data_IF_181530178820
#
_entry.id   IF_181530178820
#
_cell.length_a   1.000
_cell.length_b   1.000
_cell.length_c   1.000
_cell.angle_alpha   90.00
_cell.angle_beta   90.00
_cell.angle_gamma   90.00
#
_symmetry.space_group_name_H-M   'P 1'
#
loop_
_entity.id
_entity.type
_entity.pdbx_description
1 polymer ?
#
# COMPACT_ATOMS: atom_id res chain seq x y z
N UNK A 1 -12.88 -10.24 38.67
CA UNK A 1 -12.35 -11.45 37.63
C UNK A 1 -12.79 -12.34 36.78
N UNK A 2 -13.66 -12.17 35.60
CA UNK A 2 -14.01 -12.73 34.77
C UNK A 2 -13.27 -13.39 33.99
N UNK A 3 -13.59 -14.43 33.72
CA UNK A 3 -12.93 -14.80 32.12
C UNK A 3 -13.91 -15.14 31.18
N UNK A 4 -13.84 -14.58 30.43
CA UNK A 4 -14.05 -14.21 28.97
C UNK A 4 -13.42 -14.92 28.54
N UNK A 5 -13.88 -16.79 28.50
CA UNK A 5 -13.81 -17.58 28.16
C UNK A 5 -14.77 -18.19 26.62
N UNK A 6 -14.67 -17.51 25.76
CA UNK A 6 -15.55 -17.19 23.98
C UNK A 6 -15.82 -18.84 24.28
N UNK A 7 -16.77 -19.28 24.40
CA UNK A 7 -17.48 -20.81 24.03
C UNK A 7 -17.07 -20.86 21.99
N UNK A 8 -15.64 -20.73 21.56
CA UNK A 8 -15.80 -21.52 20.43
C UNK A 8 -16.10 -23.26 20.42
N UNK A 9 -16.75 -23.36 20.03
CA UNK A 9 -17.30 -24.57 19.30
C UNK A 9 -15.73 -25.23 19.31
N UNK A 10 -15.14 -26.33 19.93
CA UNK A 10 -14.18 -26.96 20.25
C UNK A 10 -14.21 -27.51 18.47
N UNK A 11 -14.01 -26.88 17.63
CA UNK A 11 -13.28 -27.90 16.20
C UNK A 11 -12.42 -28.06 16.24
N UNK A 12 -12.41 -29.91 15.33
CA UNK A 12 -11.13 -30.30 15.30
C UNK A 12 -10.43 -30.28 14.62
N UNK A 13 -9.17 -30.02 14.78
CA UNK A 13 -8.36 -30.30 13.49
C UNK A 13 -8.94 -31.00 11.95
N UNK A 14 -9.40 -31.53 12.03
CA UNK A 14 -10.16 -32.15 10.51
C UNK A 14 -11.27 -31.07 10.54
N UNK A 15 -12.19 -30.29 11.14
CA UNK A 15 -12.81 -28.84 10.67
C UNK A 15 -12.14 -28.23 10.45
N UNK A 16 -10.85 -27.67 11.12
CA UNK A 16 -10.07 -26.86 10.60
C UNK A 16 -9.51 -26.80 9.07
N UNK A 17 -9.22 -27.87 9.46
CA UNK A 17 -8.82 -28.58 7.42
C UNK A 17 -9.58 -28.28 6.25
N UNK A 18 -11.09 -28.89 6.67
CA UNK A 18 -12.16 -29.02 5.60
C UNK A 18 -12.45 -27.19 5.02
N UNK A 19 -12.51 -26.67 6.22
CA UNK A 19 -12.77 -25.18 6.15
C UNK A 19 -11.80 -24.27 5.43
N UNK A 20 -10.63 -24.77 5.56
CA UNK A 20 -9.56 -23.73 4.98
C UNK A 20 -9.36 -24.24 3.80
N UNK A 21 -9.70 -25.59 3.50
CA UNK A 21 -10.18 -26.10 2.28
C UNK A 21 -10.74 -25.67 1.24
N UNK A 22 -11.73 -25.31 1.86
CA UNK A 22 -13.08 -24.62 1.09
C UNK A 22 -12.45 -23.40 0.74
N UNK A 23 -12.14 -22.48 2.01
CA UNK A 23 -11.87 -21.03 1.34
C UNK A 23 -10.89 -20.81 0.71
N UNK A 24 -9.40 -21.93 0.79
CA UNK A 24 -8.21 -21.82 -0.24
C UNK A 24 -9.03 -21.95 -1.66
N UNK A 25 -9.70 -22.91 -1.80
CA UNK A 25 -10.13 -23.48 -3.22
C UNK A 25 -11.02 -21.74 -3.36
N UNK A 26 -11.72 -20.87 -2.48
CA UNK A 26 -13.10 -20.70 -3.32
C UNK A 26 -12.23 -19.27 -3.66
N UNK A 27 -10.86 -19.22 -2.41
CA UNK A 27 -9.74 -17.57 -2.70
C UNK A 27 -9.52 -17.78 -4.77
N UNK A 28 -9.08 -19.10 -4.91
CA UNK A 28 -8.54 -19.38 -6.30
C UNK A 28 -9.59 -18.99 -7.20
N UNK A 29 -10.93 -18.85 -6.96
CA UNK A 29 -12.17 -18.95 -7.89
C UNK A 29 -11.98 -20.71 -8.07
N UNK A 30 -11.31 -21.34 -7.74
CA UNK A 30 -11.85 -23.03 -8.76
C UNK A 30 -13.04 -23.54 -7.90
N UNK A 31 -14.15 -23.73 -8.61
CA UNK A 31 -15.10 -25.06 -8.61
C UNK A 31 -14.57 -26.24 -7.96
N UNK A 32 -15.49 -27.08 -7.18
CA UNK A 32 -14.43 -28.48 -6.82
C UNK A 32 -14.30 -29.40 -7.49
N UNK A 33 -14.60 -29.49 -9.06
CA UNK A 33 -14.62 -30.09 -10.17
C UNK A 33 -13.18 -30.18 -10.68
N UNK A 34 -12.77 -28.48 -11.01
CA UNK A 34 -11.82 -27.50 -11.15
C UNK A 34 -10.62 -28.05 -10.13
N UNK A 35 -10.58 -28.29 -9.04
CA UNK A 35 -9.60 -28.25 -7.69
C UNK A 35 -9.59 -29.66 -7.78
N UNK A 36 -10.41 -30.58 -8.21
CA UNK A 36 -10.02 -32.47 -8.13
C UNK A 36 -9.39 -32.52 -9.62
N UNK A 37 -9.48 -31.52 -10.79
CA UNK A 37 -8.15 -31.48 -12.04
C UNK A 37 -7.29 -31.11 -11.35
N UNK A 38 -6.99 -29.91 -10.46
CA UNK A 38 -5.97 -29.37 -10.49
C UNK A 38 -4.79 -30.43 -9.40
N UNK A 39 -5.81 -30.90 -8.90
CA UNK A 39 -4.72 -31.54 -7.93
C UNK A 39 -3.91 -32.80 -8.31
N UNK A 40 -5.01 -33.70 -9.83
CA UNK A 40 -4.37 -34.53 -10.19
C UNK A 40 -3.33 -33.51 -10.89
N UNK A 41 -3.31 -32.80 -11.60
CA UNK A 41 -2.55 -32.27 -12.42
C UNK A 41 -1.07 -31.93 -11.65
N UNK A 42 -1.23 -31.62 -10.57
CA UNK A 42 0.22 -31.54 -9.76
C UNK A 42 0.62 -32.29 -8.91
N UNK A 43 0.35 -33.88 -9.57
CA UNK A 43 0.81 -35.15 -9.15
C UNK A 43 0.23 -35.29 -7.59
N UNK A 44 -0.77 -35.08 -7.09
CA UNK A 44 -2.06 -35.36 -6.20
C UNK A 44 -2.55 -36.70 -6.54
N UNK A 45 -3.76 -37.08 -5.37
CA UNK A 45 -4.26 -38.39 -5.64
C UNK A 45 -5.46 -37.40 -6.61
N UNK A 46 -5.91 -39.22 -7.23
CA UNK A 46 -7.31 -38.78 -8.38
C UNK A 46 -8.32 -38.56 -7.19
N UNK A 47 -8.78 -36.91 -6.96
CA UNK A 47 -9.97 -36.94 -6.07
C UNK A 47 -11.53 -36.74 -6.49
N UNK A 48 -11.98 -37.52 -6.92
CA UNK A 48 -13.83 -36.88 -8.03
C UNK A 48 -14.54 -35.46 -7.05
N UNK A 49 -14.66 -35.08 -8.01
CA UNK A 49 -15.96 -34.11 -7.27
C UNK A 49 -16.77 -34.34 -5.90
N UNK A 50 -17.00 -35.42 -5.76
CA UNK A 50 -18.36 -35.96 -5.12
C UNK A 50 -17.11 -36.21 -3.98
N UNK A 51 -15.93 -36.71 -3.92
CA UNK A 51 -14.87 -36.93 -3.03
C UNK A 51 -14.53 -36.03 -2.00
N UNK A 52 -14.49 -34.35 -3.23
CA UNK A 52 -14.22 -33.08 -2.65
C UNK A 52 -15.59 -32.42 -1.99
N UNK A 53 -16.47 -32.52 -2.23
CA UNK A 53 -17.85 -32.14 -1.85
C UNK A 53 -17.80 -33.69 -0.22
N UNK A 54 -17.41 -34.57 -0.48
CA UNK A 54 -16.98 -35.08 0.90
C UNK A 54 -16.57 -34.71 1.72
N UNK A 55 -15.26 -34.38 1.55
CA UNK A 55 -14.56 -33.41 2.54
C UNK A 55 -15.05 -32.26 2.99
N UNK A 56 -15.35 -31.36 2.33
CA UNK A 56 -15.95 -30.23 2.68
C UNK A 56 -17.21 -30.10 3.64
N UNK A 57 -17.97 -31.19 3.40
CA UNK A 57 -19.13 -31.35 3.85
C UNK A 57 -18.80 -32.01 5.50
N UNK A 58 -17.54 -31.99 5.58
CA UNK A 58 -17.12 -33.61 6.64
C UNK A 58 -17.81 -34.85 6.85
N UNK A 59 -18.18 -34.86 5.91
CA UNK A 59 -19.21 -36.16 5.61
C UNK A 59 -17.84 -37.32 5.68
N UNK A 60 -16.65 -37.48 5.03
CA UNK A 60 -15.35 -37.91 4.70
C UNK A 60 -14.04 -37.27 5.48
N UNK A 61 -13.62 -37.99 6.40
CA UNK A 61 -12.21 -37.34 6.97
C UNK A 61 -11.01 -37.58 5.84
N UNK A 62 -10.07 -37.09 5.94
CA UNK A 62 -8.91 -36.49 4.81
C UNK A 62 -7.38 -37.30 5.70
N UNK A 63 -6.92 -38.57 4.65
CA UNK A 63 -6.30 -38.79 5.23
C UNK A 63 -4.39 -37.87 5.44
N UNK A 64 -3.94 -38.18 6.22
CA UNK A 64 -2.61 -37.62 6.07
C UNK A 64 -2.07 -37.45 4.80
N UNK A 65 -1.94 -38.70 3.97
CA UNK A 65 -1.34 -38.33 2.71
C UNK A 65 -1.83 -37.57 1.53
N UNK A 66 -3.12 -37.54 1.87
CA UNK A 66 -4.41 -36.48 0.67
C UNK A 66 -4.29 -35.08 1.12
N UNK A 67 -3.96 -35.15 2.89
CA UNK A 67 -4.09 -33.78 3.26
C UNK A 67 -2.70 -32.60 2.68
N UNK A 68 -1.54 -33.71 2.82
CA UNK A 68 -0.23 -32.86 2.27
C UNK A 68 -0.27 -32.71 0.74
N UNK A 69 -0.73 -33.27 -0.12
CA UNK A 69 -1.17 -33.00 -1.41
C UNK A 69 -1.98 -31.77 -1.68
N UNK A 70 -3.10 -31.86 -1.02
CA UNK A 70 -4.08 -31.29 -0.85
C UNK A 70 -3.46 -29.68 -1.16
N UNK A 71 -2.56 -29.70 0.52
CA UNK A 71 -2.42 -28.30 1.03
C UNK A 71 -0.97 -27.80 -0.08
N UNK A 72 -0.12 -28.65 -0.88
CA UNK A 72 0.66 -28.48 -2.23
C UNK A 72 0.14 -28.16 -3.52
N UNK A 73 -1.13 -28.56 -3.60
CA UNK A 73 -1.84 -27.84 -4.72
C UNK A 73 -2.24 -26.65 -4.42
N UNK A 74 -3.10 -26.29 -2.92
CA UNK A 74 -3.34 -24.94 -3.27
C UNK A 74 -2.43 -24.17 -2.21
N UNK A 75 -1.25 -24.53 -2.72
CA UNK A 75 -0.04 -23.49 -2.60
C UNK A 75 0.10 -23.24 -0.97
N UNK A 76 -0.21 -24.10 0.24
CA UNK A 76 -0.01 -23.56 1.21
C UNK A 76 0.38 -24.95 2.21
N UNK A 77 0.70 -24.60 3.84
CA UNK A 77 1.44 -25.78 4.43
C UNK A 77 0.71 -26.52 5.02
N UNK A 78 0.45 -27.60 5.51
CA UNK A 78 -0.74 -28.70 6.44
C UNK A 78 -0.90 -28.20 7.29
N UNK A 79 0.15 -27.38 8.07
CA UNK A 79 0.07 -26.26 9.37
C UNK A 79 -0.79 -24.93 9.36
N UNK A 80 -1.13 -24.48 8.10
CA UNK A 80 -1.64 -23.37 8.07
C UNK A 80 -3.33 -24.30 7.49
N UNK A 81 -3.38 -25.36 7.13
CA UNK A 81 -4.72 -26.37 6.89
C UNK A 81 -4.97 -26.24 8.10
N UNK A 82 -4.38 -26.92 8.37
CA UNK A 82 -4.96 -27.13 10.47
C UNK A 82 -5.27 -26.13 11.52
N UNK A 83 -4.50 -25.15 11.19
CA UNK A 83 -4.67 -23.70 12.13
C UNK A 83 -5.90 -23.11 12.15
N UNK A 84 -6.38 -22.63 13.16
CA UNK A 84 -8.05 -22.10 13.27
C UNK A 84 -8.02 -21.05 12.05
N UNK A 85 -9.80 -21.49 11.56
CA UNK A 85 -10.07 -20.43 10.95
C UNK A 85 -10.23 -19.22 11.32
N UNK A 86 -10.00 -18.84 12.79
CA UNK A 86 -9.92 -17.47 13.20
C UNK A 86 -8.54 -16.85 13.20
N UNK A 87 -7.41 -17.89 13.23
CA UNK A 87 -6.13 -17.41 12.95
C UNK A 87 -5.58 -17.39 11.97
N UNK A 88 -6.47 -17.51 10.40
CA UNK A 88 -6.23 -17.39 9.17
C UNK A 88 -6.81 -16.34 8.60
N UNK A 89 -8.03 -16.01 9.26
CA UNK A 89 -8.92 -15.06 9.00
C UNK A 89 -8.02 -13.87 9.50
N UNK A 90 -7.94 -13.35 10.86
CA UNK A 90 -6.70 -12.68 11.52
C UNK A 90 -5.78 -12.23 10.45
N UNK A 91 -4.96 -13.27 10.15
CA UNK A 91 -3.64 -13.04 8.86
C UNK A 91 -4.30 -12.36 8.08
N UNK A 92 -4.86 -13.01 7.02
CA UNK A 92 -5.81 -12.04 6.07
C UNK A 92 -6.15 -10.80 6.12
N UNK A 93 -6.72 -10.15 7.30
CA UNK A 93 -7.48 -9.15 7.55
C UNK A 93 -6.30 -8.41 7.92
N UNK A 94 -5.19 -8.64 9.00
CA UNK A 94 -3.63 -7.67 9.13
C UNK A 94 -3.52 -7.78 7.28
N UNK A 95 -3.37 -8.62 6.53
CA UNK A 95 -2.52 -8.38 4.89
C UNK A 95 -3.45 -7.25 4.40
N UNK A 96 -4.84 -7.52 4.66
CA UNK A 96 -5.25 -6.18 3.64
C UNK A 96 -5.47 -4.99 4.72
N UNK A 97 -5.72 -4.79 5.73
CA UNK A 97 -5.12 -4.06 6.47
C UNK A 97 -3.83 -3.15 6.15
N UNK A 98 -2.98 -3.89 5.99
CA UNK A 98 -1.37 -3.28 5.28
C UNK A 98 -1.47 -3.18 4.18
N UNK A 99 -1.88 -3.39 3.11
CA UNK A 99 -2.21 -3.19 1.90
C UNK A 99 -3.21 -2.10 1.52
N UNK A 100 -4.20 -1.59 2.72
CA UNK A 100 -4.65 -0.56 2.16
C UNK A 100 -4.13 0.54 3.11
N UNK A 101 -3.59 0.47 4.18
CA UNK A 101 -2.27 1.39 4.92
C UNK A 101 -1.74 1.76 3.97
N UNK A 102 -0.59 1.01 3.22
CA UNK A 102 0.15 1.45 2.35
C UNK A 102 -0.47 1.95 0.99
N UNK A 103 -1.18 1.80 0.25
CA UNK A 103 -2.14 2.28 -0.49
C UNK A 103 -2.57 3.88 -0.32
N UNK A 104 -2.92 4.10 0.95
CA UNK A 104 -3.13 5.51 1.62
C UNK A 104 -2.24 5.76 1.68
N UNK A 105 -0.95 5.59 1.79
CA UNK A 105 0.48 6.63 2.35
C UNK A 105 0.87 6.32 1.29
N UNK A 106 1.01 6.16 -0.21
CA UNK A 106 0.97 6.16 -1.40
C UNK A 106 0.65 7.06 -1.92
N UNK A 107 -0.49 7.22 -1.72
CA UNK A 107 -1.65 8.19 -2.23
C UNK A 107 -1.16 9.73 -1.66
N UNK A 108 -1.13 9.98 -0.36
CA UNK A 108 -0.81 10.89 0.43
C UNK A 108 0.85 11.58 0.04
N UNK A 109 1.74 10.94 -0.51
CA UNK A 109 2.75 11.09 -0.64
C UNK A 109 3.13 11.70 -2.27
N UNK A 110 1.88 10.68 -3.08
CA UNK A 110 1.54 11.68 -4.73
C UNK A 110 0.80 12.66 -4.67
N UNK A 111 0.37 13.42 -3.72
CA UNK A 111 -0.71 14.65 -3.28
C UNK A 111 0.41 15.42 -3.25
N UNK A 112 1.06 15.39 -2.73
CA UNK A 112 2.37 16.12 -1.87
C UNK A 112 3.28 16.24 -3.08
N UNK A 113 4.09 15.31 -3.63
CA UNK A 113 4.75 15.62 -4.70
C UNK A 113 4.53 16.18 -6.13
N UNK A 114 3.04 16.55 -6.38
CA UNK A 114 2.48 17.24 -7.28
C UNK A 114 2.25 18.38 -6.58
N UNK A 115 1.77 18.84 -5.08
CA UNK A 115 1.53 20.00 -4.56
C UNK A 115 3.14 20.88 -4.50
N UNK A 116 4.08 20.33 -4.65
CA UNK A 116 5.64 20.66 -4.40
C UNK A 116 5.90 21.09 -6.08
N UNK A 117 5.50 20.21 -7.07
CA UNK A 117 6.12 20.43 -8.00
C UNK A 117 5.00 21.61 -8.85
N UNK A 118 4.09 21.75 -8.36
CA UNK A 118 2.95 22.80 -8.45
C UNK A 118 3.55 24.36 -8.16
N UNK A 119 3.99 23.87 -7.01
CA UNK A 119 4.28 25.47 -6.18
C UNK A 119 6.06 25.54 -7.17
N UNK A 120 6.47 24.98 -7.50
CA UNK A 120 7.78 25.03 -8.40
C UNK A 120 7.56 26.09 -9.85
N UNK A 121 6.21 25.75 -10.48
CA UNK A 121 5.99 25.87 -11.56
C UNK A 121 5.47 27.13 -11.31
N UNK A 122 4.64 27.55 -10.02
CA UNK A 122 4.23 28.85 -9.91
C UNK A 122 5.31 29.58 -9.46
N UNK A 123 6.30 29.26 -9.46
CA UNK A 123 7.41 30.36 -9.14
C UNK A 123 8.54 30.20 -9.94
N UNK A 124 7.86 29.22 -11.23
CA UNK A 124 8.84 29.69 -13.00
C UNK A 124 7.94 30.78 -13.38
N UNK A 125 6.62 30.98 -13.33
CA UNK A 125 5.68 31.20 -13.65
C UNK A 125 6.16 32.98 -13.70
N UNK A 126 6.53 33.61 -12.13
CA UNK A 126 6.20 34.75 -11.95
C UNK A 126 7.73 35.02 -12.06
N UNK A 127 8.49 34.39 -11.85
CA UNK A 127 10.30 34.40 -12.34
C UNK A 127 9.82 34.59 -13.37
N UNK A 128 9.23 34.16 -14.93
CA UNK A 128 9.18 34.84 -16.15
C UNK A 128 8.19 36.14 -16.10
N UNK A 129 7.70 36.92 -15.00
CA UNK A 129 6.97 37.98 -15.41
C UNK A 129 5.88 37.64 -15.95
N UNK A 130 5.35 36.32 -15.62
CA UNK A 130 3.55 35.65 -16.07
C UNK A 130 3.06 35.42 -14.94
N UNK A 131 1.95 36.46 -14.75
CA UNK A 131 0.96 36.22 -13.85
C UNK A 131 0.39 34.77 -13.75
N UNK A 132 0.78 33.51 -13.18
CA UNK A 132 0.37 32.32 -12.99
C UNK A 132 -1.32 32.34 -12.40
N UNK A 133 -2.29 31.71 -13.57
CA UNK A 133 -3.19 31.56 -13.20
C UNK A 133 -3.91 31.02 -11.99
N UNK A 134 -4.20 31.84 -10.74
CA UNK A 134 -4.07 31.17 -9.43
C UNK A 134 -5.20 29.85 -9.01
N UNK A 135 -4.29 28.90 -8.90
CA UNK A 135 -4.98 27.42 -8.93
C UNK A 135 -4.42 27.97 -6.85
N UNK A 136 -5.56 27.35 -5.99
CA UNK A 136 -5.30 26.67 -5.02
C UNK A 136 -4.92 25.75 -4.42
N UNK A 137 -3.85 25.54 -3.87
CA UNK A 137 -3.36 24.53 -3.22
C UNK A 137 -4.09 24.58 -1.54
N UNK A 138 -5.10 24.21 -1.59
CA UNK A 138 -5.95 24.31 -0.29
C UNK A 138 -6.26 23.65 0.67
N UNK A 139 -5.97 22.21 0.24
CA UNK A 139 -6.34 21.32 1.41
C UNK A 139 -5.43 20.78 2.19
N UNK A 140 -5.44 21.30 3.77
CA UNK A 140 -4.50 20.98 4.62
C UNK A 140 -5.17 19.52 5.13
N UNK A 141 -3.76 18.84 5.00
CA UNK A 141 -4.18 17.11 5.48
C UNK A 141 -4.09 17.05 7.09
N UNK A 142 -5.56 16.48 7.50
CA UNK A 142 -5.38 16.07 9.13
C UNK A 142 -3.87 15.73 9.86
N UNK A 143 -3.72 16.16 10.73
CA UNK A 143 -2.18 15.93 11.29
C UNK A 143 -1.57 14.64 11.52
N UNK A 144 -2.18 13.79 11.64
CA UNK A 144 -2.12 12.10 11.56
C UNK A 144 -1.80 11.70 10.58
N UNK A 145 -2.13 12.26 9.10
CA UNK A 145 -1.61 11.83 7.90
C UNK A 145 -0.34 12.21 7.87
N UNK A 146 -0.02 13.03 7.80
CA UNK A 146 1.20 14.57 8.14
C UNK A 146 2.39 13.67 8.63
N UNK A 147 2.27 12.65 9.87
CA UNK A 147 3.36 12.64 10.84
C UNK A 147 3.81 11.14 9.71
N UNK A 148 3.11 10.26 9.38
CA UNK A 148 3.42 8.86 8.73
C UNK A 148 4.13 9.53 7.31
N UNK A 149 2.97 10.43 6.70
CA UNK A 149 3.96 10.57 4.89
C UNK A 149 5.31 11.44 5.20
N UNK A 150 5.65 12.68 6.25
CA UNK A 150 7.33 12.99 6.78
C UNK A 150 7.80 11.46 7.10
N UNK A 151 7.28 10.38 8.02
CA UNK A 151 8.75 9.05 7.74
C UNK A 151 8.98 8.45 6.47
N UNK A 152 7.78 8.62 5.52
CA UNK A 152 8.24 8.20 4.41
C UNK A 152 9.21 8.76 3.35
N UNK A 153 8.44 10.32 3.35
CA UNK A 153 9.45 11.17 2.83
C UNK A 153 10.93 10.96 2.85
N UNK A 154 11.34 11.21 4.18
CA UNK A 154 12.26 10.50 4.59
C UNK A 154 12.90 9.44 4.14
N UNK A 155 12.14 8.33 4.11
CA UNK A 155 12.47 7.15 3.96
C UNK A 155 12.64 6.62 2.29
N UNK A 156 12.12 7.45 1.58
CA UNK A 156 12.09 6.95 0.18
C UNK A 156 12.52 8.20 -0.84
N UNK A 157 12.99 9.30 -0.02
CA UNK A 157 13.98 10.38 -1.19
C UNK A 157 13.39 11.33 -2.18
N UNK A 158 11.64 11.49 -1.66
CA UNK A 158 10.62 12.05 -3.07
C UNK A 158 11.05 13.07 -3.27
N UNK A 159 12.04 13.80 -3.18
CA UNK A 159 12.84 14.59 -3.96
C UNK A 159 13.45 14.32 -4.92
N UNK A 160 13.18 13.02 -5.65
CA UNK A 160 14.09 12.10 -6.69
C UNK A 160 12.89 11.90 -7.70
N UNK A 161 11.90 11.51 -7.04
CA UNK A 161 10.39 11.40 -7.80
C UNK A 161 10.13 12.85 -8.37
N UNK A 162 10.06 13.99 -7.40
CA UNK A 162 9.58 15.44 -7.59
C UNK A 162 10.59 16.02 -9.17
N UNK A 163 11.76 15.52 -8.56
CA UNK A 163 13.06 15.90 -9.94
C UNK A 163 12.44 15.23 -11.44
N UNK A 164 12.12 13.90 -11.40
CA UNK A 164 11.66 13.19 -12.55
C UNK A 164 10.41 14.03 -13.19
N UNK A 165 9.50 13.77 -12.56
CA UNK A 165 8.08 14.62 -12.64
C UNK A 165 8.66 16.26 -13.29
N UNK A 166 9.51 17.14 -12.99
CA UNK A 166 10.02 18.39 -13.15
C UNK A 166 10.76 18.08 -14.81
N UNK A 167 11.19 17.10 -14.38
CA UNK A 167 12.38 16.67 -15.66
C UNK A 167 11.32 16.88 -17.02
N UNK A 168 10.24 15.61 -16.78
CA UNK A 168 9.08 15.65 -17.95
C UNK A 168 8.09 16.96 -18.10
N UNK A 169 8.21 17.51 -17.26
CA UNK A 169 7.31 18.97 -16.98
C UNK A 169 7.84 20.06 -18.17
N UNK A 170 9.46 20.10 -17.94
CA UNK A 170 10.09 21.06 -18.44
C UNK A 170 10.31 20.42 -20.09
N UNK A 171 10.48 19.48 -20.23
CA UNK A 171 10.74 19.11 -21.73
C UNK A 171 9.75 19.37 -22.42
N UNK A 172 8.36 19.37 -21.79
CA UNK A 172 6.43 20.22 -22.10
C UNK A 172 6.17 21.24 -22.12
N UNK A 173 6.68 21.78 -21.38
CA UNK A 173 6.70 23.64 -20.71
C UNK A 173 7.15 24.14 -22.29
N UNK A 174 6.36 25.83 -21.85
CA UNK A 174 6.30 26.45 -23.19
C UNK A 174 7.96 27.19 -23.16
N UNK A 175 8.68 27.41 -24.02
CA UNK A 175 10.27 28.02 -24.26
C UNK A 175 10.75 28.48 -23.26
N UNK A 176 9.93 29.44 -23.24
CA UNK A 176 9.49 31.02 -22.12
C UNK A 176 9.93 30.58 -20.50
N UNK A 177 9.00 29.61 -20.25
CA UNK A 177 9.07 29.44 -18.65
C UNK A 177 10.16 28.37 -18.64
N UNK A 178 11.08 27.04 -19.66
CA UNK A 178 11.49 25.82 -19.15
C UNK A 178 12.96 26.28 -18.68
N UNK A 179 13.19 27.45 -18.83
CA UNK A 179 14.75 27.95 -18.07
C UNK A 179 14.51 27.48 -16.78
N UNK A 180 13.31 28.53 -16.27
CA UNK A 180 13.09 28.79 -14.82
C UNK A 180 12.99 27.49 -14.20
N UNK A 181 12.33 26.47 -14.67
CA UNK A 181 11.94 24.84 -13.85
C UNK A 181 13.55 24.32 -13.75
N UNK A 182 13.62 24.11 -12.46
CA UNK A 182 14.43 22.76 -11.98
C UNK A 182 14.73 22.12 -13.00
N UNK A 183 16.05 22.06 -13.13
CA UNK A 183 16.32 20.71 -13.71
C UNK A 183 16.36 19.75 -12.91
N UNK A 184 17.68 18.37 -12.71
CA UNK A 184 17.95 17.73 -11.97
C UNK A 184 18.37 18.47 -10.39
N UNK A 185 19.04 18.88 -10.28
CA UNK A 185 19.81 20.06 -9.33
C UNK A 185 18.71 19.93 -7.97
N UNK A 186 19.10 19.47 -6.98
CA UNK A 186 18.27 20.12 -5.92
C UNK A 186 17.58 21.42 -5.82
N UNK A 187 16.49 22.07 -5.19
CA UNK A 187 15.92 22.82 -5.18
C UNK A 187 16.97 24.02 -3.49
N UNK A 188 17.24 25.17 -4.80
CA UNK A 188 18.30 25.82 -4.02
C UNK A 188 17.48 26.84 -3.24
N UNK A 189 18.32 27.42 -2.30
CA UNK A 189 17.71 28.88 -1.17
C UNK A 189 17.86 30.14 -2.18
N UNK A 190 17.12 31.04 -2.29
CA UNK A 190 16.23 31.25 -1.33
C UNK A 190 15.23 29.98 -2.29
N UNK A 191 14.33 29.43 -1.48
CA UNK A 191 12.92 29.09 -2.45
C UNK A 191 12.24 30.31 -2.83
N UNK A 192 11.61 30.44 -3.72
CA UNK A 192 10.10 31.24 -4.34
C UNK A 192 9.22 31.07 -3.51
N UNK A 193 8.64 32.39 -3.77
CA UNK A 193 7.59 32.64 -2.76
C UNK A 193 6.02 31.55 -2.36
N UNK A 194 6.48 30.47 -3.61
CA UNK A 194 5.23 29.55 -3.74
C UNK A 194 5.73 28.13 -3.48
N UNK A 195 6.94 28.03 -3.26
CA UNK A 195 7.35 26.87 -2.86
C UNK A 195 7.62 27.08 -1.41
N UNK A 196 7.98 28.31 -0.82
CA UNK A 196 8.51 28.63 0.32
C UNK A 196 6.73 28.86 1.49
N UNK A 197 5.95 29.04 0.90
CA UNK A 197 4.47 28.62 1.48
C UNK A 197 3.93 27.30 1.16
N UNK A 198 4.21 26.51 0.18
CA UNK A 198 3.89 24.78 0.37
C UNK A 198 4.69 24.32 1.38
N UNK A 199 6.11 24.83 1.90
CA UNK A 199 6.97 24.57 3.25
C UNK A 199 6.48 24.71 4.56
N UNK A 200 5.66 26.40 4.47
CA UNK A 200 5.21 26.57 5.75
C UNK A 200 3.84 25.93 5.90
N UNK A 201 3.13 25.13 5.36
CA UNK A 201 2.17 24.93 5.33
C UNK A 201 2.06 23.28 5.80
N UNK A 202 3.46 22.99 5.44
CA UNK A 202 3.32 21.26 5.70
C UNK A 202 5.26 21.50 6.23
N UNK A 203 5.88 21.91 7.99
CA UNK A 203 6.45 22.08 8.96
C UNK A 203 7.45 20.81 8.69
N UNK A 204 6.45 19.76 8.50
CA UNK A 204 7.43 18.37 9.14
C UNK A 204 7.97 17.91 7.61
N UNK A 205 7.89 18.53 7.02
CA UNK A 205 8.89 18.17 5.40
C UNK A 205 9.77 18.59 5.71
N UNK A 206 10.23 19.81 7.01
CA UNK A 206 11.68 20.98 6.50
C UNK A 206 12.42 20.13 7.23
N UNK A 207 12.47 19.53 7.90
CA UNK A 207 13.77 18.61 9.08
C UNK A 207 14.00 17.62 8.18
N UNK A 208 13.84 16.99 7.40
CA UNK A 208 14.18 15.92 6.20
C UNK A 208 15.44 16.11 5.30
N UNK A 209 16.73 16.27 5.51
CA UNK A 209 17.94 16.04 5.03
C UNK A 209 17.23 16.70 3.43
N UNK A 210 17.24 17.78 2.69
CA UNK A 210 17.30 18.62 1.70
C UNK A 210 16.94 20.10 1.73
N UNK A 211 16.36 20.44 2.75
CA UNK A 211 16.02 22.36 2.88
C UNK A 211 15.00 23.17 1.89
N UNK A 212 14.39 24.08 2.54
CA UNK A 212 14.65 25.00 3.45
C UNK A 212 13.63 25.73 4.11
N UNK A 213 13.78 25.81 5.45
CA UNK A 213 13.67 27.02 5.98
C UNK A 213 15.38 27.68 6.86
N UNK A 214 15.21 28.86 7.45
CA UNK A 214 15.21 30.23 7.11
C UNK A 214 16.39 31.10 7.82
N UNK A 215 17.09 32.07 6.76
CA UNK A 215 17.61 32.74 7.71
C UNK A 215 16.53 34.10 7.86
N UNK A 216 16.23 34.35 8.60
CA UNK A 216 15.01 35.31 9.71
C UNK A 216 14.76 35.44 10.87
N UNK A 217 15.64 35.42 12.33
CA UNK A 217 14.90 35.84 13.12
C UNK A 217 14.37 37.06 13.24
N UNK A 218 12.91 36.98 14.03
CA UNK A 218 12.82 38.31 14.52
C UNK A 218 11.25 37.85 15.97
N UNK A 219 12.16 37.62 16.86
CA UNK A 219 12.17 37.84 17.99
C UNK A 219 12.16 39.16 18.37
N UNK A 220 11.16 39.83 18.65
CA UNK A 220 10.57 40.87 19.63
C UNK A 220 9.32 40.75 20.69
#
# INVERSE_FOLDING_TARGET
MTNTEGSHGNLGPDDYFRLNMKSERERKGWSQAQFAKELEASGGPTLHQQTVQKIESGTRSVKLTEASAIAKCLGVNVDDMLADVTDNALMDAEDELEERRNAVYSAVRRYWEAGLAHAIILDAYKAAGLDPIHIHIGEVLPENLEEVAVRQWEYWGSLHEVTKQLHRLRARADPEIAPFIPGAAPLQEPAGEYVGYFFKTHPRLTGSNGMVPVDGESGE
#
